data_IF_377759944342
#
_entry.id   IF_377759944342
#
_cell.length_a   1.000
_cell.length_b   1.000
_cell.length_c   1.000
_cell.angle_alpha   90.00
_cell.angle_beta   90.00
_cell.angle_gamma   90.00
#
_symmetry.space_group_name_H-M   'P 1'
#
loop_
_entity.id
_entity.type
_entity.pdbx_description
1 polymer ?
#
# COMPACT_ATOMS: atom_id res chain seq x y z
N UNK A 1 -16.63 -15.46 -41.74
CA UNK A 1 -16.20 -13.72 -41.20
C UNK A 1 -15.18 -14.30 -39.56
N UNK A 2 -14.28 -13.45 -39.87
CA UNK A 2 -13.20 -13.53 -39.11
C UNK A 2 -13.23 -12.78 -37.58
N UNK A 3 -13.98 -12.57 -37.35
CA UNK A 3 -14.28 -11.55 -36.40
C UNK A 3 -13.74 -12.04 -34.83
N UNK A 4 -14.40 -12.99 -34.60
CA UNK A 4 -13.23 -14.16 -33.10
C UNK A 4 -12.07 -13.93 -32.86
N UNK A 5 -11.50 -14.56 -33.92
CA UNK A 5 -9.74 -14.01 -33.67
C UNK A 5 -9.39 -13.02 -32.91
N UNK A 6 -9.44 -11.74 -33.64
CA UNK A 6 -9.44 -10.31 -33.29
C UNK A 6 -10.68 -9.86 -31.84
N UNK A 7 -11.13 -10.59 -31.37
CA UNK A 7 -11.90 -10.56 -30.06
C UNK A 7 -10.74 -11.42 -29.27
N UNK A 8 -10.54 -12.13 -29.36
CA UNK A 8 -9.46 -13.03 -28.70
C UNK A 8 -8.09 -12.68 -28.10
N UNK A 9 -7.49 -11.41 -29.14
CA UNK A 9 -6.37 -10.99 -28.90
C UNK A 9 -6.48 -10.04 -28.48
N UNK A 10 -7.79 -9.23 -28.38
CA UNK A 10 -7.91 -7.82 -27.48
C UNK A 10 -8.02 -8.34 -26.11
N UNK A 11 -8.75 -9.19 -25.56
CA UNK A 11 -9.38 -9.53 -24.35
C UNK A 11 -7.83 -10.18 -23.78
N UNK A 12 -6.71 -10.51 -24.60
CA UNK A 12 -5.24 -11.59 -24.21
C UNK A 12 -4.73 -9.71 -23.63
N UNK A 13 -4.76 -9.28 -24.67
CA UNK A 13 -3.92 -7.68 -24.64
C UNK A 13 -4.66 -6.66 -23.12
N UNK A 14 -5.62 -7.32 -23.00
CA UNK A 14 -6.46 -6.50 -21.63
C UNK A 14 -6.11 -6.94 -20.39
N UNK A 15 -5.99 -8.39 -20.65
CA UNK A 15 -5.56 -9.32 -19.27
C UNK A 15 -4.32 -9.04 -19.03
N UNK A 16 -3.14 -8.71 -20.21
CA UNK A 16 -1.72 -8.72 -19.43
C UNK A 16 -1.67 -7.03 -19.14
N UNK A 17 -2.28 -6.07 -19.62
CA UNK A 17 -2.54 -4.86 -19.45
C UNK A 17 -2.69 -4.52 -17.60
N UNK A 18 -4.02 -5.58 -17.07
CA UNK A 18 -4.46 -5.64 -15.75
C UNK A 18 -2.87 -5.46 -14.54
N UNK A 19 -1.89 -5.76 -15.32
CA UNK A 19 -0.43 -6.26 -14.39
C UNK A 19 0.47 -5.16 -14.38
N UNK A 20 -0.54 -4.49 -15.33
CA UNK A 20 0.97 -2.68 -14.86
C UNK A 20 0.06 -1.89 -14.34
N UNK A 21 0.88 -1.65 -13.30
CA UNK A 21 0.73 -0.57 -11.88
C UNK A 21 -0.46 -0.30 -11.27
N UNK A 22 -1.30 -1.56 -10.84
CA UNK A 22 -2.50 -1.61 -10.04
C UNK A 22 -1.47 -0.90 -8.39
N UNK A 23 -1.46 0.41 -8.46
CA UNK A 23 -0.57 1.04 -7.12
C UNK A 23 -1.47 0.14 -6.08
N UNK A 24 -0.45 -0.81 -5.65
CA UNK A 24 -1.43 -1.86 -4.40
C UNK A 24 -2.12 -0.30 -3.13
N UNK A 25 -3.11 -1.30 -3.25
CA UNK A 25 -4.00 -0.54 -2.16
C UNK A 25 -3.61 -0.13 -0.72
N UNK A 26 -3.77 1.05 0.00
CA UNK A 26 -2.76 0.79 1.20
C UNK A 26 -3.09 -0.13 2.00
N UNK A 27 -2.24 -0.21 2.94
CA UNK A 27 -2.42 -1.72 4.10
C UNK A 27 -3.13 -0.93 4.98
N UNK A 28 -3.07 -0.03 5.34
CA UNK A 28 -3.26 0.43 6.69
C UNK A 28 -4.22 1.58 6.25
N UNK A 29 -6.02 2.39 6.93
CA UNK A 29 -6.54 3.09 6.55
C UNK A 29 -5.89 3.91 8.08
N UNK A 30 -5.84 5.23 7.72
CA UNK A 30 -5.67 6.36 8.85
C UNK A 30 -6.28 5.87 9.91
N UNK A 31 -7.72 5.56 10.03
CA UNK A 31 -8.93 5.49 11.16
C UNK A 31 -7.89 3.85 11.98
N UNK A 32 -7.41 3.05 11.09
CA UNK A 32 -7.36 1.88 11.71
C UNK A 32 -5.72 2.30 12.54
N UNK A 33 -4.75 2.90 11.75
CA UNK A 33 -3.37 3.43 12.35
C UNK A 33 -3.82 3.53 13.42
N UNK A 34 -4.55 5.03 13.76
CA UNK A 34 -5.25 5.67 15.27
C UNK A 34 -5.97 4.92 16.17
N UNK A 35 -6.50 3.57 15.69
CA UNK A 35 -7.09 3.24 16.66
C UNK A 35 -5.96 2.04 17.49
N UNK A 36 -5.44 1.49 16.52
CA UNK A 36 -4.20 0.17 16.85
C UNK A 36 -3.24 1.57 18.09
N UNK A 37 -2.86 2.16 17.35
CA UNK A 37 -1.72 3.34 18.18
C UNK A 37 -2.13 4.19 18.97
N UNK A 38 -3.50 4.31 19.52
CA UNK A 38 -4.18 5.66 20.38
C UNK A 38 -3.73 6.64 20.02
N UNK A 39 -3.54 7.14 18.60
CA UNK A 39 -3.32 8.66 18.31
C UNK A 39 -4.06 9.14 18.53
N UNK A 40 -3.89 10.22 18.56
CA UNK A 40 -5.01 11.47 18.12
C UNK A 40 -5.22 12.04 16.77
N UNK A 41 -6.00 12.24 16.28
CA UNK A 41 -6.02 13.05 14.30
C UNK A 41 -4.92 13.93 14.65
N UNK A 42 -4.23 13.72 13.75
CA UNK A 42 -2.62 15.06 13.66
C UNK A 42 -2.12 15.21 12.32
N UNK A 43 -1.09 15.66 11.95
CA UNK A 43 -0.39 15.56 11.18
C UNK A 43 0.64 14.54 11.20
N UNK A 44 1.11 14.11 12.50
CA UNK A 44 1.54 13.05 12.57
C UNK A 44 1.35 11.33 11.92
N UNK A 45 -0.21 11.31 11.88
CA UNK A 45 -1.27 10.14 11.45
C UNK A 45 -0.53 10.21 9.83
N UNK A 46 -1.16 11.29 9.46
CA UNK A 46 -0.53 11.69 7.75
C UNK A 46 1.00 11.58 7.45
N UNK A 47 1.71 11.92 8.25
CA UNK A 47 3.54 10.99 8.25
C UNK A 47 3.16 9.46 8.17
N UNK A 48 2.85 9.22 9.23
CA UNK A 48 3.26 7.54 9.89
C UNK A 48 2.54 6.98 8.13
N UNK A 49 1.02 7.28 7.69
CA UNK A 49 0.53 6.80 6.63
C UNK A 49 1.57 7.08 5.37
N UNK A 50 2.12 8.02 5.20
CA UNK A 50 3.08 8.62 4.24
C UNK A 50 4.53 7.46 4.07
N UNK A 51 4.94 7.40 5.40
CA UNK A 51 6.10 6.11 5.22
C UNK A 51 5.33 4.50 5.19
N UNK A 52 4.67 4.10 5.52
CA UNK A 52 3.52 2.96 5.08
C UNK A 52 3.63 2.92 3.38
N UNK A 53 2.99 3.93 3.10
CA UNK A 53 2.97 4.28 1.13
C UNK A 53 3.97 3.91 0.83
N UNK A 54 5.45 4.52 1.26
CA UNK A 54 6.38 4.23 0.54
C UNK A 54 7.19 3.18 0.58
N UNK A 55 7.17 2.33 1.84
CA UNK A 55 7.56 0.93 1.60
C UNK A 55 6.94 0.25 1.30
N UNK A 56 5.24 0.35 1.05
CA UNK A 56 4.29 -0.14 0.25
C UNK A 56 4.86 -0.63 -0.78
N UNK A 57 5.60 0.73 -1.73
CA UNK A 57 5.75 0.96 -3.45
C UNK A 57 7.14 0.38 -3.74
N UNK A 58 8.04 0.25 -2.70
CA UNK A 58 9.35 -0.47 -2.88
C UNK A 58 9.39 -1.69 -2.11
N UNK A 59 8.25 -2.40 -1.77
CA UNK A 59 8.08 -3.79 -1.50
C UNK A 59 8.33 -4.27 -0.25
N UNK A 60 8.83 -3.39 0.36
CA UNK A 60 9.22 -3.86 1.60
C UNK A 60 8.37 -3.96 2.73
N UNK A 61 7.44 -3.66 2.59
CA UNK A 61 5.63 -4.15 3.53
C UNK A 61 4.68 -4.46 2.27
N UNK A 62 4.51 -5.77 2.00
CA UNK A 62 3.03 -6.18 1.95
C UNK A 62 1.78 -6.61 2.54
N UNK A 63 1.52 -6.54 4.09
CA UNK A 63 1.00 -6.72 4.55
C UNK A 63 0.74 -5.91 6.11
N UNK A 64 -0.27 -5.82 6.41
CA UNK A 64 -1.03 -4.84 7.56
C UNK A 64 -0.03 -5.13 8.93
N UNK A 65 0.43 -6.24 9.04
CA UNK A 65 1.24 -6.61 10.56
C UNK A 65 3.00 -6.13 9.84
N UNK A 66 3.10 -6.10 9.12
CA UNK A 66 4.79 -5.68 8.78
C UNK A 66 4.54 -3.94 8.83
N UNK A 67 3.45 -3.54 8.39
CA UNK A 67 3.22 -2.16 8.40
C UNK A 67 3.29 -1.65 9.95
N UNK A 68 2.38 -3.00 10.63
CA UNK A 68 2.06 -2.37 12.20
C UNK A 68 3.38 -2.66 12.70
N UNK A 69 4.51 -3.73 12.54
CA UNK A 69 5.94 -3.87 13.06
C UNK A 69 6.50 -2.48 12.83
N UNK A 70 6.27 -1.90 11.35
CA UNK A 70 7.23 -1.52 11.16
C UNK A 70 7.10 0.57 11.89
N UNK A 71 5.71 0.56 12.10
CA UNK A 71 5.29 1.62 12.93
C UNK A 71 6.11 1.49 14.00
N UNK A 72 5.91 0.43 14.62
CA UNK A 72 6.57 0.09 16.24
C UNK A 72 7.97 0.69 15.82
N UNK A 73 8.58 -0.17 15.46
CA UNK A 73 9.63 0.03 15.08
C UNK A 73 10.86 1.42 14.75
N UNK A 74 9.94 2.70 14.50
CA UNK A 74 9.94 3.81 14.44
C UNK A 74 9.55 4.52 15.32
N UNK A 75 8.49 3.95 16.22
CA UNK A 75 7.94 4.64 17.47
C UNK A 75 8.72 4.17 18.53
N UNK A 76 9.60 3.68 18.47
CA UNK A 76 10.51 2.58 19.67
C UNK A 76 11.50 2.98 19.63
N UNK A 77 12.28 3.27 18.28
CA UNK A 77 13.66 4.27 18.23
C UNK A 77 12.74 5.55 18.98
N UNK A 78 13.74 5.97 20.00
CA UNK A 78 13.59 7.75 20.37
C UNK A 78 14.77 8.34 19.04
N UNK A 79 13.97 9.35 19.05
CA UNK A 79 14.71 10.04 17.99
C UNK A 79 16.15 10.45 18.88
N UNK A 80 17.07 9.55 18.71
CA UNK A 80 18.36 9.89 18.69
C UNK A 80 18.90 11.33 17.93
N UNK A 81 18.97 12.61 18.55
CA UNK A 81 19.64 13.49 18.37
C UNK A 81 19.18 14.98 16.95
#
# INVERSE_FOLDING_TARGET
MHYGLIKKRIQKIEALSSERAKIPKPLLSGRELMQFFNLSSGPKVGNLLGLIREEQLTGHISTKEEALSFLKDRLDTPLEN
#
